data_IF_784419987326
#
_entry.id   IF_784419987326
#
_cell.length_a   1.000
_cell.length_b   1.000
_cell.length_c   1.000
_cell.angle_alpha   90.00
_cell.angle_beta   90.00
_cell.angle_gamma   90.00
#
_symmetry.space_group_name_H-M   'P 1'
#
loop_
_entity.id
_entity.type
_entity.pdbx_description
1 polymer ?
#
# COMPACT_ATOMS: atom_id res chain seq x y z
N UNK A 1 2.57 17.42 54.28
CA UNK A 1 2.48 16.42 53.67
C UNK A 1 2.17 16.97 51.96
N UNK A 2 2.41 16.61 51.19
CA UNK A 2 3.79 15.63 50.35
C UNK A 2 4.37 16.03 49.36
N UNK A 3 5.52 16.38 49.86
CA UNK A 3 6.87 16.75 48.79
C UNK A 3 6.98 15.97 47.47
N UNK A 4 6.81 17.38 46.64
CA UNK A 4 7.34 16.98 45.08
C UNK A 4 8.20 15.96 44.59
N UNK A 5 8.43 15.13 44.29
CA UNK A 5 9.47 13.76 43.88
C UNK A 5 10.16 14.37 42.88
N UNK A 6 11.26 15.17 42.98
CA UNK A 6 12.16 15.69 41.69
C UNK A 6 12.65 14.23 41.34
N UNK A 7 12.40 14.24 40.13
CA UNK A 7 13.03 13.12 39.33
C UNK A 7 14.46 13.33 39.74
N UNK A 8 15.30 13.12 40.58
CA UNK A 8 16.65 12.89 40.45
C UNK A 8 17.45 12.53 38.71
N UNK A 9 17.92 12.96 38.15
CA UNK A 9 18.98 12.55 37.21
C UNK A 9 20.08 12.20 37.92
N UNK A 10 19.97 10.59 37.92
CA UNK A 10 21.66 9.77 38.39
C UNK A 10 22.66 10.58 37.57
N UNK A 11 23.92 10.69 38.49
CA UNK A 11 25.15 11.33 37.50
C UNK A 11 25.64 10.24 36.71
N UNK A 12 25.73 10.11 35.61
CA UNK A 12 26.53 9.54 34.77
C UNK A 12 27.17 8.36 35.11
N UNK A 13 27.08 7.11 34.31
CA UNK A 13 27.43 5.67 34.82
C UNK A 13 29.19 6.25 34.23
N UNK A 14 30.18 5.91 35.25
CA UNK A 14 31.52 5.37 34.76
C UNK A 14 31.63 3.76 34.01
N UNK A 15 31.93 4.19 32.27
CA UNK A 15 32.47 3.86 31.64
C UNK A 15 32.08 4.07 29.84
N UNK A 16 31.40 5.17 29.64
CA UNK A 16 31.44 6.09 29.00
C UNK A 16 32.55 6.10 27.61
N UNK A 17 33.68 5.48 27.95
CA UNK A 17 34.87 5.49 27.08
C UNK A 17 35.16 4.20 26.69
N UNK A 18 34.60 3.38 26.36
CA UNK A 18 34.94 1.67 25.70
C UNK A 18 34.41 1.79 24.28
N UNK A 19 35.57 1.28 23.49
CA UNK A 19 35.08 1.39 22.10
C UNK A 19 34.07 0.19 21.62
N UNK A 20 32.87 0.75 21.21
CA UNK A 20 31.56 -0.03 21.10
C UNK A 20 31.67 -0.44 19.74
N UNK A 21 31.07 -1.71 19.66
CA UNK A 21 31.05 -2.25 17.87
C UNK A 21 29.58 -1.60 17.27
N UNK A 22 29.71 -1.27 16.30
CA UNK A 22 28.52 -0.79 14.96
C UNK A 22 27.03 -1.58 15.88
N UNK A 23 26.94 -2.76 15.96
CA UNK A 23 25.82 -3.37 16.22
C UNK A 23 25.69 -3.26 17.68
N UNK A 24 26.50 -3.02 18.94
CA UNK A 24 25.90 -2.32 20.09
C UNK A 24 25.50 -1.32 19.85
N UNK A 25 25.98 -0.07 18.42
CA UNK A 25 25.64 0.98 18.96
C UNK A 25 23.98 1.34 18.27
N UNK A 26 24.04 0.26 17.18
CA UNK A 26 22.95 -0.06 16.83
C UNK A 26 21.59 -0.46 17.58
N UNK A 27 22.19 -1.48 18.57
CA UNK A 27 21.05 -2.11 19.10
C UNK A 27 21.04 -0.77 20.55
N UNK A 28 21.51 -0.24 20.92
CA UNK A 28 21.56 0.42 21.95
C UNK A 28 20.78 1.69 21.47
N UNK A 29 20.81 2.54 20.28
CA UNK A 29 19.66 3.35 19.81
C UNK A 29 18.35 2.69 18.94
N UNK A 30 18.42 1.68 18.10
CA UNK A 30 17.32 1.22 17.14
C UNK A 30 16.67 0.29 18.39
N UNK A 31 16.84 -0.54 19.30
CA UNK A 31 16.53 -1.61 19.93
C UNK A 31 15.97 -0.97 21.71
N UNK A 32 16.63 -0.50 22.11
CA UNK A 32 16.92 -0.02 23.53
C UNK A 32 16.23 1.33 23.79
N UNK A 33 16.74 2.16 23.43
CA UNK A 33 16.71 3.88 23.13
C UNK A 33 15.43 4.36 22.33
N UNK A 34 15.45 3.83 21.22
CA UNK A 34 13.75 4.13 20.46
C UNK A 34 12.87 3.18 21.10
N UNK A 35 11.53 4.21 20.57
CA UNK A 35 10.23 3.88 20.65
C UNK A 35 9.42 3.65 19.29
N UNK A 36 8.86 2.65 19.08
CA UNK A 36 7.78 2.33 17.62
C UNK A 36 6.57 2.11 18.22
N UNK A 37 5.21 2.75 17.19
CA UNK A 37 4.49 2.44 16.84
C UNK A 37 4.30 1.62 15.79
N UNK A 38 2.89 0.66 16.05
CA UNK A 38 2.83 -0.08 14.34
C UNK A 38 2.04 0.90 13.87
N UNK A 39 2.44 1.28 12.33
CA UNK A 39 1.98 2.28 11.63
C UNK A 39 0.13 1.39 11.22
N UNK A 40 -0.13 0.54 11.05
CA UNK A 40 -1.75 0.02 11.35
C UNK A 40 -2.20 0.25 12.49
N UNK A 41 -1.72 -0.23 13.55
CA UNK A 41 -2.80 -0.86 14.85
C UNK A 41 -2.51 1.34 15.18
N UNK A 42 -1.50 1.91 15.74
CA UNK A 42 -1.58 2.79 16.09
C UNK A 42 -0.84 2.87 17.49
N UNK A 43 -0.45 1.30 17.85
CA UNK A 43 -0.03 0.39 19.30
C UNK A 43 0.89 0.41 19.67
N UNK A 44 2.24 0.24 20.44
CA UNK A 44 3.27 0.08 20.60
C UNK A 44 3.92 -1.11 19.92
N UNK A 45 4.81 -0.55 19.15
CA UNK A 45 5.07 -1.94 17.69
C UNK A 45 6.78 -1.97 17.49
N UNK A 46 7.55 -2.72 17.27
CA UNK A 46 8.83 -2.67 17.01
C UNK A 46 9.41 -1.76 15.81
N UNK A 47 10.35 -1.98 15.62
CA UNK A 47 11.11 -1.65 14.72
C UNK A 47 11.08 -2.04 12.93
N UNK A 48 11.15 -3.64 13.16
CA UNK A 48 10.55 -4.37 12.17
C UNK A 48 9.07 -3.55 11.76
N UNK A 49 8.05 -3.59 12.54
CA UNK A 49 6.85 -3.13 11.80
C UNK A 49 6.90 -1.64 10.98
N UNK A 50 8.42 -0.50 11.24
CA UNK A 50 7.59 0.65 10.65
C UNK A 50 8.97 0.57 9.60
N UNK A 51 10.16 -0.80 9.41
CA UNK A 51 10.70 -0.88 7.99
C UNK A 51 10.19 -1.48 7.00
N UNK A 52 8.95 -2.41 7.51
CA UNK A 52 7.64 -3.08 6.85
C UNK A 52 7.51 -2.22 6.14
N UNK A 53 6.53 -1.28 6.86
CA UNK A 53 5.71 -0.01 6.38
C UNK A 53 6.38 0.86 5.41
N UNK A 54 7.17 1.10 5.76
CA UNK A 54 8.33 2.34 5.05
C UNK A 54 8.65 1.58 3.67
N UNK A 55 9.60 0.14 3.70
CA UNK A 55 9.39 -0.59 2.44
C UNK A 55 8.11 -0.21 1.65
N UNK A 56 7.21 -0.76 1.81
CA UNK A 56 5.88 -0.89 1.23
C UNK A 56 5.53 0.48 0.69
N UNK A 57 5.57 1.93 1.36
CA UNK A 57 5.60 2.96 0.80
C UNK A 57 6.52 3.50 -0.01
N UNK A 58 7.94 3.03 0.08
CA UNK A 58 8.53 3.58 -0.73
C UNK A 58 8.44 2.77 -2.20
N UNK A 59 7.95 1.23 -2.18
CA UNK A 59 7.83 0.50 -3.26
C UNK A 59 6.34 1.23 -3.89
N UNK A 60 5.68 1.55 -3.44
CA UNK A 60 4.48 2.27 -3.72
C UNK A 60 4.98 3.56 -4.53
N UNK A 61 5.70 4.13 -4.26
CA UNK A 61 5.94 5.50 -4.57
C UNK A 61 7.08 5.74 -5.77
N UNK A 62 7.74 4.69 -5.59
CA UNK A 62 8.46 4.37 -6.78
C UNK A 62 7.68 3.77 -8.48
N UNK A 63 6.88 3.19 -8.07
CA UNK A 63 5.53 2.17 -8.93
C UNK A 63 5.07 3.31 -9.55
N UNK A 64 4.49 4.48 -8.93
CA UNK A 64 3.65 5.38 -9.37
C UNK A 64 4.16 6.54 -9.47
N UNK A 65 5.43 6.75 -9.46
CA UNK A 65 6.11 8.28 -9.67
C UNK A 65 6.35 8.57 -10.94
N UNK A 66 6.73 10.11 -10.89
CA UNK A 66 5.72 11.26 -12.21
C UNK A 66 4.16 11.47 -12.22
N UNK A 67 3.88 11.67 -13.40
CA UNK A 67 2.59 11.39 -13.79
C UNK A 67 1.60 10.18 -14.29
N UNK A 68 0.52 10.19 -12.98
CA UNK A 68 -0.55 9.16 -13.55
C UNK A 68 -1.41 9.33 -14.26
N UNK A 69 -1.63 9.55 -15.34
CA UNK A 69 -3.11 9.28 -15.84
C UNK A 69 -3.94 8.43 -15.65
N UNK A 70 -4.57 8.63 -15.00
CA UNK A 70 -5.99 8.07 -14.82
C UNK A 70 -7.70 8.37 -15.70
N UNK A 71 -8.06 7.27 -16.51
CA UNK A 71 -8.71 7.23 -17.79
C UNK A 71 -10.11 6.06 -16.85
N UNK A 72 -11.23 6.88 -17.22
CA UNK A 72 -12.54 6.02 -17.41
C UNK A 72 -13.25 5.85 -16.06
N UNK A 73 -12.30 6.69 -14.79
CA UNK A 73 -13.09 6.34 -13.28
C UNK A 73 -14.16 7.43 -13.22
N UNK A 74 -15.51 6.75 -12.84
CA UNK A 74 -16.18 7.56 -12.17
C UNK A 74 -15.98 8.57 -11.21
N UNK A 75 -16.59 9.63 -10.60
CA UNK A 75 -16.50 10.59 -9.23
C UNK A 75 -16.07 9.54 -8.23
N UNK A 76 -17.05 8.70 -8.24
CA UNK A 76 -16.67 7.86 -6.80
C UNK A 76 -15.70 7.06 -7.00
N UNK A 77 -15.18 6.35 -8.07
CA UNK A 77 -13.81 5.58 -7.95
C UNK A 77 -12.81 6.67 -8.01
N UNK A 78 -12.84 8.22 -8.39
CA UNK A 78 -11.70 8.75 -8.04
C UNK A 78 -11.61 8.86 -6.53
N UNK A 79 -12.35 9.37 -5.96
CA UNK A 79 -11.97 9.08 -4.58
C UNK A 79 -12.09 8.17 -4.02
N UNK A 80 -12.18 7.17 -3.96
CA UNK A 80 -11.79 5.86 -2.98
C UNK A 80 -10.48 5.51 -3.51
N UNK A 81 -10.23 5.86 -5.36
CA UNK A 81 -8.54 5.01 -5.34
C UNK A 81 -7.36 6.06 -4.69
N UNK A 82 -8.16 7.78 -4.98
CA UNK A 82 -6.65 8.42 -4.72
C UNK A 82 -5.96 8.36 -3.47
N UNK A 83 -6.38 7.63 -1.94
CA UNK A 83 -5.68 7.23 -1.16
C UNK A 83 -4.50 6.78 -1.57
N UNK A 84 -5.20 5.48 -2.46
CA UNK A 84 -4.05 4.40 -2.94
C UNK A 84 -3.45 4.49 -3.85
N UNK A 85 -3.73 5.48 -4.65
CA UNK A 85 -3.02 6.48 -5.82
C UNK A 85 -2.01 7.49 -5.36
N UNK A 86 -2.16 8.14 -4.51
CA UNK A 86 -1.32 9.22 -4.44
C UNK A 86 -0.04 9.08 -3.42
N UNK A 87 0.94 9.57 -3.85
CA UNK A 87 2.53 9.58 -3.28
C UNK A 87 2.80 11.14 -2.99
N UNK A 88 4.25 11.04 -2.39
CA UNK A 88 4.60 12.20 -2.43
C UNK A 88 5.46 13.04 -3.48
N UNK A 89 5.76 12.00 -4.71
CA UNK A 89 6.39 11.96 -5.55
C UNK A 89 5.38 11.71 -6.83
N UNK A 90 4.48 11.94 -6.83
CA UNK A 90 3.24 12.26 -7.97
C UNK A 90 2.36 12.64 -8.06
N UNK A 91 2.07 13.25 -8.88
CA UNK A 91 0.98 13.75 -9.85
C UNK A 91 -0.24 13.08 -10.68
N UNK A 92 -1.82 13.28 -9.72
CA UNK A 92 -2.85 12.25 -10.46
C UNK A 92 -3.55 13.26 -11.20
N UNK A 93 -3.70 12.82 -12.65
CA UNK A 93 -4.33 13.70 -13.64
C UNK A 93 -5.92 12.73 -13.89
N UNK A 94 -6.81 13.29 -14.02
CA UNK A 94 -7.83 12.24 -14.21
C UNK A 94 -8.63 12.77 -15.40
N UNK A 95 -9.11 12.33 -16.39
CA UNK A 95 -9.83 12.23 -17.79
C UNK A 95 -11.22 11.24 -17.50
N UNK A 96 -12.14 12.43 -18.28
CA UNK A 96 -13.34 11.54 -18.72
C UNK A 96 -13.28 10.72 -20.18
N UNK A 97 -12.15 11.44 -20.77
CA UNK A 97 -12.02 10.44 -22.17
C UNK A 97 -10.85 10.35 -22.15
N UNK A 98 -10.48 9.45 -23.36
CA UNK A 98 -9.44 9.05 -24.02
C UNK A 98 -8.98 10.40 -24.72
N UNK A 99 -9.55 10.92 -25.48
CA UNK A 99 -9.61 12.10 -26.37
C UNK A 99 -8.94 13.40 -25.75
N UNK A 100 -9.50 13.70 -24.51
CA UNK A 100 -8.71 14.46 -23.57
C UNK A 100 -7.63 14.48 -22.82
N UNK A 101 -7.32 13.21 -22.76
CA UNK A 101 -5.93 12.23 -22.06
C UNK A 101 -4.96 12.69 -22.91
N UNK A 102 -5.29 12.86 -24.35
CA UNK A 102 -4.64 12.22 -25.83
C UNK A 102 -3.70 14.12 -26.09
N UNK A 103 -5.10 14.77 -25.30
CA UNK A 103 -4.14 15.79 -25.81
C UNK A 103 -3.71 17.08 -24.55
N UNK A 104 -4.14 16.49 -23.73
CA UNK A 104 -3.26 17.19 -22.30
C UNK A 104 -1.13 16.12 -22.78
N UNK A 105 -1.29 14.84 -23.28
CA UNK A 105 -0.45 14.62 -23.41
C UNK A 105 0.70 14.88 -24.55
N UNK A 106 -0.13 15.24 -25.97
CA UNK A 106 0.60 15.88 -27.11
C UNK A 106 1.38 17.23 -26.62
N UNK A 107 0.66 18.12 -25.88
CA UNK A 107 0.64 19.34 -25.26
C UNK A 107 1.50 19.15 -24.07
N UNK A 108 2.10 18.45 -23.39
CA UNK A 108 3.61 18.00 -22.37
C UNK A 108 4.74 18.21 -22.86
N UNK A 109 5.40 18.37 -21.84
CA UNK A 109 7.58 18.03 -22.38
C UNK A 109 7.70 16.88 -21.28
N UNK A 110 6.95 16.39 -20.29
CA UNK A 110 6.89 15.69 -19.42
C UNK A 110 6.51 14.42 -19.56
N UNK A 111 6.32 13.92 -21.02
CA UNK A 111 5.93 12.52 -21.42
C UNK A 111 6.57 11.58 -21.02
N UNK A 112 7.83 11.57 -20.76
CA UNK A 112 8.90 10.57 -20.37
C UNK A 112 8.53 9.99 -18.93
N UNK A 113 7.68 11.12 -18.18
CA UNK A 113 7.41 11.32 -17.12
C UNK A 113 6.10 10.37 -16.25
N UNK A 114 5.39 10.02 -17.63
CA UNK A 114 3.72 10.26 -17.56
C UNK A 114 3.23 8.29 -17.68
N UNK A 115 2.40 7.48 -16.77
CA UNK A 115 2.21 6.70 -16.70
C UNK A 115 0.27 6.06 -17.27
N UNK A 116 0.10 5.78 -17.67
CA UNK A 116 -1.18 5.28 -17.56
C UNK A 116 -1.94 4.36 -16.85
N UNK A 117 -2.69 4.70 -16.02
CA UNK A 117 -3.47 3.85 -14.92
C UNK A 117 -5.15 3.56 -15.38
N UNK A 118 -4.57 2.62 -15.72
CA UNK A 118 -6.43 1.76 -16.28
C UNK A 118 -7.12 1.12 -14.94
N UNK A 119 -8.75 0.84 -14.64
CA UNK A 119 -9.45 -0.19 -14.11
C UNK A 119 -9.53 -1.20 -15.30
N UNK A 120 -8.97 -2.59 -14.67
CA UNK A 120 -9.09 -3.81 -14.98
C UNK A 120 -8.86 -3.65 -16.71
N UNK A 121 -9.27 -4.42 -17.44
CA UNK A 121 -9.35 -4.79 -18.77
C UNK A 121 -10.25 -3.99 -19.59
N UNK A 122 -10.91 -2.56 -19.35
CA UNK A 122 -12.53 -1.63 -19.53
C UNK A 122 -12.11 -1.21 -20.51
N UNK A 123 -11.08 -0.36 -20.76
CA UNK A 123 -10.46 0.72 -21.68
C UNK A 123 -9.03 -0.17 -23.01
N UNK A 124 -9.26 -0.97 -23.91
CA UNK A 124 -7.87 -1.88 -24.14
C UNK A 124 -7.97 -0.62 -25.37
N UNK A 125 -8.47 0.41 -25.86
CA UNK A 125 -8.17 1.58 -26.95
C UNK A 125 -7.06 2.22 -25.92
N UNK A 126 -7.26 2.86 -24.97
CA UNK A 126 -6.20 3.07 -24.14
C UNK A 126 -4.74 2.73 -23.88
N UNK A 127 -5.05 1.57 -23.84
CA UNK A 127 -3.71 0.63 -23.52
C UNK A 127 -2.89 0.45 -24.96
N UNK A 128 -3.63 0.34 -25.91
CA UNK A 128 -2.97 0.09 -27.22
C UNK A 128 -2.81 1.32 -27.74
N UNK A 129 -3.08 2.96 -27.30
CA UNK A 129 -2.92 3.90 -27.64
C UNK A 129 -1.38 4.55 -26.86
N UNK A 130 -0.99 4.14 -25.49
CA UNK A 130 -0.44 4.33 -24.53
C UNK A 130 1.27 3.42 -24.87
N UNK A 131 0.48 1.91 -25.53
CA UNK A 131 1.38 1.23 -25.67
C UNK A 131 2.52 1.49 -27.16
N UNK A 132 1.52 2.45 -27.99
CA UNK A 132 2.05 2.82 -29.29
C UNK A 132 3.38 3.76 -29.36
N UNK A 133 2.76 4.52 -27.94
CA UNK A 133 4.11 5.75 -27.47
C UNK A 133 4.92 5.70 -26.81
N UNK A 134 4.90 4.31 -26.12
CA UNK A 134 5.66 3.60 -25.50
C UNK A 134 5.55 4.08 -23.71
N UNK A 135 4.34 4.57 -23.84
CA UNK A 135 3.83 5.02 -22.07
C UNK A 135 3.92 4.12 -20.75
N UNK A 136 4.24 3.85 -20.30
CA UNK A 136 3.59 2.77 -18.95
C UNK A 136 2.09 2.62 -18.61
N UNK A 137 1.83 1.49 -19.10
CA UNK A 137 0.56 0.95 -18.32
C UNK A 137 0.43 0.31 -17.17
N UNK A 138 0.18 0.77 -16.64
CA UNK A 138 -0.59 0.15 -15.19
C UNK A 138 -1.72 0.06 -15.19
N UNK A 139 -2.40 -1.00 -14.47
CA UNK A 139 -3.65 -1.79 -14.31
C UNK A 139 -3.89 -1.84 -12.86
N UNK A 140 -5.43 -1.16 -11.62
CA UNK A 140 -5.75 -1.51 -11.20
C UNK A 140 -7.11 -2.55 -10.75
N UNK A 141 -7.36 -3.14 -9.54
CA UNK A 141 -8.42 -3.55 -9.27
C UNK A 141 -8.57 -3.61 -8.18
N UNK A 142 -9.73 -4.11 -7.82
CA UNK A 142 -10.35 -4.35 -6.34
C UNK A 142 -9.14 -5.86 -5.87
N UNK A 143 -8.62 -5.75 -4.37
CA UNK A 143 -7.61 -6.41 -3.42
C UNK A 143 -8.23 -7.57 -3.93
N UNK A 144 -7.52 -8.47 -2.68
CA UNK A 144 -8.25 -9.82 -2.52
C UNK A 144 -9.10 -10.11 -1.03
N UNK A 145 -8.96 -8.94 -0.10
CA UNK A 145 -9.44 -8.50 0.75
C UNK A 145 -10.09 -7.25 0.28
N UNK A 146 -11.16 -7.56 0.39
CA UNK A 146 -11.68 -6.09 0.12
C UNK A 146 -11.97 -5.01 1.06
N UNK A 147 -13.44 -5.46 1.77
CA UNK A 147 -14.27 -4.74 2.65
C UNK A 147 -15.38 -5.67 3.70
N UNK A 148 -15.92 -5.38 4.58
CA UNK A 148 -17.09 -5.48 4.97
C UNK A 148 -18.38 -4.98 4.81
N UNK A 149 -18.79 -5.64 3.45
CA UNK A 149 -19.79 -4.64 2.14
C UNK A 149 -19.53 -4.85 1.10
N UNK A 150 -20.24 -4.91 0.13
CA UNK A 150 -20.23 -5.09 -1.12
C UNK A 150 -19.94 -3.99 -2.02
N UNK A 151 -18.91 -3.49 -3.14
CA UNK A 151 -18.67 -2.63 -3.47
C UNK A 151 -19.91 -1.85 -3.93
N UNK A 152 -20.99 -2.88 -4.72
CA UNK A 152 -22.28 -2.17 -5.08
C UNK A 152 -23.06 -1.40 -4.22
N UNK A 153 -22.38 -1.51 -2.53
CA UNK A 153 -23.21 -0.89 -1.59
C UNK A 153 -22.21 0.53 -1.57
N UNK A 154 -21.56 1.10 -2.12
CA UNK A 154 -20.46 1.72 -2.24
C UNK A 154 -19.16 1.90 -0.56
N UNK A 155 -19.12 0.39 -0.50
CA UNK A 155 -18.23 0.29 0.57
C UNK A 155 -16.83 0.58 0.00
N UNK A 156 -16.32 1.70 0.71
CA UNK A 156 -14.95 1.31 -0.24
C UNK A 156 -13.67 0.78 0.33
N UNK A 157 -12.67 0.40 -0.79
CA UNK A 157 -11.72 -1.00 -0.85
C UNK A 157 -10.85 -0.55 0.93
N UNK A 158 -10.78 -1.35 1.24
CA UNK A 158 -9.37 -1.50 2.34
C UNK A 158 -8.16 -1.86 1.54
N UNK A 159 -8.20 -2.84 0.44
CA UNK A 159 -6.76 -2.91 -0.98
C UNK A 159 -7.36 -3.01 -1.63
N UNK A 160 -6.13 -2.47 -2.78
CA UNK A 160 -6.41 -2.30 -4.12
C UNK A 160 -4.74 -3.06 -4.80
N UNK A 161 -4.93 -3.72 -5.74
CA UNK A 161 -3.95 -4.34 -6.68
C UNK A 161 -3.68 -2.83 -7.46
N UNK A 162 -2.59 -3.00 -7.77
CA UNK A 162 -1.44 -2.16 -8.90
C UNK A 162 -0.61 -3.36 -9.77
N UNK A 163 -1.05 -3.55 -10.65
CA UNK A 163 -0.11 -4.11 -11.47
C UNK A 163 0.66 -2.98 -12.94
N UNK A 164 1.89 -3.75 -13.20
CA UNK A 164 2.60 -2.90 -14.42
C UNK A 164 2.99 -4.07 -15.23
N UNK A 165 2.59 -5.51 -15.54
CA UNK A 165 2.88 -6.00 -16.72
C UNK A 165 1.54 -6.31 -17.20
N UNK A 166 0.12 -6.57 -16.59
CA UNK A 166 -1.38 -7.40 -16.83
C UNK A 166 -2.04 -7.00 -15.82
N UNK A 167 -2.81 -7.80 -15.71
CA UNK A 167 -3.81 -8.04 -14.18
C UNK A 167 -4.25 -9.35 -13.72
N UNK A 168 -3.78 -9.75 -12.88
CA UNK A 168 -3.92 -11.27 -12.13
C UNK A 168 -5.16 -12.16 -12.48
N UNK A 169 -6.45 -11.73 -12.92
CA UNK A 169 -7.51 -12.19 -13.79
C UNK A 169 -7.75 -12.51 -15.18
N UNK A 170 -6.44 -11.90 -16.18
CA UNK A 170 -6.26 -12.17 -17.57
C UNK A 170 -5.31 -12.99 -17.80
N UNK A 171 -5.55 -14.31 -18.13
CA UNK A 171 -4.80 -15.55 -18.93
C UNK A 171 -4.22 -14.96 -20.32
N UNK A 172 -4.46 -14.19 -20.68
CA UNK A 172 -3.90 -14.33 -22.24
C UNK A 172 -2.84 -13.23 -22.34
N UNK A 173 -2.34 -12.62 -21.13
CA UNK A 173 -0.84 -11.94 -21.05
C UNK A 173 -0.56 -11.74 -19.43
N UNK A 174 1.16 -11.81 -19.62
CA UNK A 174 2.08 -12.08 -18.14
C UNK A 174 1.42 -10.86 -17.25
N UNK A 175 0.97 -11.32 -15.78
CA UNK A 175 0.72 -10.36 -14.69
C UNK A 175 1.84 -10.35 -13.48
N UNK A 176 2.07 -8.99 -12.87
CA UNK A 176 3.03 -9.16 -12.16
C UNK A 176 3.06 -10.46 -11.17
N UNK A 177 1.77 -10.97 -10.67
CA UNK A 177 1.64 -11.99 -9.90
C UNK A 177 2.15 -13.49 -10.46
N UNK A 178 1.62 -13.31 -12.05
CA UNK A 178 2.29 -14.98 -12.60
C UNK A 178 4.42 -14.51 -12.08
N UNK A 179 4.66 -13.06 -12.62
CA UNK A 179 6.36 -13.19 -12.39
C UNK A 179 6.61 -13.24 -11.19
N UNK A 180 5.64 -12.90 -9.93
CA UNK A 180 5.94 -13.23 -8.67
C UNK A 180 6.42 -14.53 -8.65
N UNK A 181 5.25 -15.38 -8.66
CA UNK A 181 5.32 -16.81 -8.15
C UNK A 181 6.08 -17.59 -9.41
N UNK A 182 6.72 -17.32 -10.35
CA UNK A 182 7.59 -18.29 -11.09
C UNK A 182 8.90 -17.55 -10.52
N UNK A 183 9.74 -16.12 -10.29
CA UNK A 183 10.70 -15.57 -10.00
C UNK A 183 10.84 -15.32 -8.09
N UNK A 184 10.07 -15.18 -7.76
CA UNK A 184 10.68 -15.16 -6.26
C UNK A 184 10.61 -16.31 -5.81
N UNK A 185 11.65 -16.17 -4.52
CA UNK A 185 11.86 -17.50 -3.99
C UNK A 185 11.87 -16.93 -2.14
N UNK A 186 10.68 -17.62 -2.14
CA UNK A 186 9.87 -17.74 -1.14
C UNK A 186 10.54 -18.32 0.19
N UNK A 187 11.31 -17.48 1.25
CA UNK A 187 12.32 -17.78 2.24
C UNK A 187 10.91 -18.72 3.09
N UNK A 188 11.86 -19.10 4.23
CA UNK A 188 11.39 -19.72 5.46
C UNK A 188 10.33 -18.93 6.26
N UNK A 189 10.36 -17.52 6.33
CA UNK A 189 9.82 -16.33 6.93
C UNK A 189 8.17 -16.47 6.27
N UNK A 190 8.37 -16.33 4.55
CA UNK A 190 7.34 -15.78 3.48
C UNK A 190 6.23 -16.86 3.95
N UNK A 191 6.83 -18.40 4.14
CA UNK A 191 6.06 -19.69 4.08
C UNK A 191 5.44 -19.86 5.83
N UNK A 192 6.21 -19.63 6.55
CA UNK A 192 5.60 -19.35 8.37
C UNK A 192 4.24 -18.43 8.28
N UNK A 193 4.84 -16.91 7.43
CA UNK A 193 4.34 -15.71 7.75
C UNK A 193 2.60 -16.04 6.87
N UNK A 194 3.01 -16.68 5.58
CA UNK A 194 1.57 -17.01 4.75
C UNK A 194 0.75 -18.10 5.57
N UNK A 195 1.37 -19.27 6.42
CA UNK A 195 0.85 -20.39 6.92
C UNK A 195 -0.42 -19.59 7.80
N UNK A 196 0.56 -19.03 8.75
CA UNK A 196 -0.38 -18.17 10.42
C UNK A 196 -1.45 -17.46 9.05
N UNK A 197 -1.49 -16.61 8.16
CA UNK A 197 -2.32 -15.92 7.70
C UNK A 197 -3.20 -16.45 6.83
N UNK A 198 -3.19 -17.97 6.45
CA UNK A 198 -4.16 -18.88 6.24
C UNK A 198 -4.81 -19.08 6.91
N UNK A 199 -4.49 -19.65 7.83
CA UNK A 199 -4.75 -20.10 9.25
C UNK A 199 -5.90 -19.28 10.03
N UNK A 200 -5.43 -17.76 10.03
CA UNK A 200 -6.58 -16.92 10.47
C UNK A 200 -7.31 -16.38 9.80
N UNK A 201 -7.22 -15.86 7.98
CA UNK A 201 -8.38 -16.42 7.29
C UNK A 201 -9.57 -17.43 7.55
N UNK A 202 -9.00 -18.24 7.19
CA UNK A 202 -9.77 -19.53 7.73
C UNK A 202 -10.86 -19.57 9.00
N UNK A 203 -10.27 -19.28 9.84
CA UNK A 203 -10.38 -19.66 11.65
C UNK A 203 -11.67 -18.44 11.50
N UNK A 204 -11.15 -16.91 10.89
CA UNK A 204 -11.98 -16.03 11.02
C UNK A 204 -13.49 -15.82 9.94
N UNK A 205 -13.16 -16.67 9.33
CA UNK A 205 -13.93 -16.63 8.09
C UNK A 205 -14.13 -15.43 6.88
N UNK A 206 -12.42 -14.67 7.02
CA UNK A 206 -12.39 -13.54 5.98
C UNK A 206 -12.65 -14.25 4.62
N UNK A 207 -13.64 -13.38 4.15
CA UNK A 207 -13.26 -13.34 2.36
C UNK A 207 -13.28 -11.67 1.85
N UNK A 208 -13.61 -11.72 0.67
CA UNK A 208 -13.55 -10.44 -0.26
C UNK A 208 -14.46 -9.39 0.34
N UNK A 209 -15.15 -9.83 0.30
CA UNK A 209 -16.63 -9.02 1.06
C UNK A 209 -16.61 -9.16 2.63
N UNK A 210 -16.69 -10.29 2.79
CA UNK A 210 -17.00 -10.57 4.31
C UNK A 210 -18.86 -10.14 4.77
N UNK A 211 -19.30 -10.55 3.69
CA UNK A 211 -20.95 -10.45 3.81
C UNK A 211 -21.52 -12.14 4.18
N UNK A 212 -22.30 -12.17 4.92
CA UNK A 212 -23.05 -13.25 4.96
C UNK A 212 -22.77 -13.37 6.91
N UNK A 213 -23.51 -14.63 7.12
CA UNK A 213 -24.16 -14.83 8.22
C UNK A 213 -22.66 -15.53 9.25
N UNK A 214 -21.58 -15.91 8.68
CA UNK A 214 -20.44 -16.29 9.10
C UNK A 214 -18.89 -15.31 9.23
N UNK A 215 -19.94 -13.82 9.03
CA UNK A 215 -19.14 -12.72 9.02
C UNK A 215 -18.10 -12.28 9.89
N UNK A 216 -16.87 -11.78 10.05
CA UNK A 216 -16.03 -11.11 11.08
C UNK A 216 -16.96 -10.12 11.81
N UNK A 217 -17.52 -10.50 13.04
CA UNK A 217 -17.54 -9.35 14.13
C UNK A 217 -16.79 -8.22 14.14
N UNK A 218 -17.46 -6.92 13.58
CA UNK A 218 -16.30 -5.63 13.85
C UNK A 218 -16.74 -5.30 15.40
N UNK A 219 -15.38 -4.84 15.93
CA UNK A 219 -15.38 -4.36 17.39
C UNK A 219 -16.85 -3.21 17.61
N UNK A 220 -17.18 -2.96 18.64
CA UNK A 220 -18.13 -1.86 19.15
C UNK A 220 -17.70 -1.12 19.99
N UNK A 221 -17.34 0.18 19.57
CA UNK A 221 -18.11 1.08 18.61
C UNK A 221 -17.06 0.89 17.29
N UNK A 222 -17.60 0.77 16.52
CA UNK A 222 -16.73 1.07 15.12
C UNK A 222 -15.37 1.69 15.06
N UNK A 223 -14.20 1.24 14.37
CA UNK A 223 -12.98 2.06 14.94
C UNK A 223 -13.95 3.42 13.86
N UNK A 224 -13.10 4.61 14.55
CA UNK A 224 -13.60 5.66 13.17
C UNK A 224 -12.93 5.48 12.07
N UNK A 225 -13.80 5.53 11.16
CA UNK A 225 -13.55 5.57 9.65
C UNK A 225 -12.57 5.85 8.88
N UNK A 226 -11.50 5.36 9.09
CA UNK A 226 -10.00 6.31 8.22
C UNK A 226 -10.85 7.22 7.21
N UNK A 227 -11.32 8.33 7.66
CA UNK A 227 -11.65 9.61 7.21
C UNK A 227 -9.94 10.05 5.93
N UNK A 228 -10.00 9.22 4.98
CA UNK A 228 -8.99 9.97 3.81
C UNK A 228 -9.26 11.87 3.93
N UNK A 229 -8.27 12.34 5.07
CA UNK A 229 -8.28 13.90 5.29
C UNK A 229 -6.97 13.98 3.89
#
# INVERSE_FOLDING_TARGET
>A
MTSLTVIEFRPLQKGRREARTLDELFAAAYFKYSRYLNPYTKEQGTLFDVTDYLLMMQRRSSLLEGEVLCIDLTWWKRQITKPFLRTHHNQLRFFSSLSDCQRYYQGSETKDLMKLMLWGQKFPEAATWAESLGVPVLRMEDGFIRSVGLGSNLVPPLSLVIDDKGIYFDSRAPSRLEFLLQNYQFTQEDRARAGELIKQLVQKNIAKYNVGTGGLALPEPRPETFSAR
#
